data_IF_421706666953
#
_entry.id   IF_421706666953
#
_cell.length_a   1.000
_cell.length_b   1.000
_cell.length_c   1.000
_cell.angle_alpha   90.00
_cell.angle_beta   90.00
_cell.angle_gamma   90.00
#
_symmetry.space_group_name_H-M   'P 1'
#
loop_
_entity.id
_entity.type
_entity.pdbx_description
1 polymer ?
#
# COMPACT_ATOMS: atom_id res chain seq x y z
N UNK A 1 -35.85 64.33 -11.40
CA UNK A 1 -35.87 63.07 -12.84
C UNK A 1 -37.20 62.13 -12.57
N UNK A 2 -38.38 62.80 -13.38
CA UNK A 2 -39.80 62.29 -13.07
C UNK A 2 -39.75 61.14 -13.64
N UNK A 3 -40.35 60.23 -13.08
CA UNK A 3 -41.07 58.59 -13.46
C UNK A 3 -42.72 58.77 -14.64
N UNK A 4 -42.17 58.24 -15.93
CA UNK A 4 -43.53 58.48 -16.56
C UNK A 4 -44.88 57.15 -16.24
N UNK A 5 -45.52 58.36 -15.68
CA UNK A 5 -47.04 57.22 -16.03
C UNK A 5 -47.51 56.82 -17.21
N UNK A 6 -47.99 55.16 -16.83
CA UNK A 6 -48.52 54.74 -18.11
C UNK A 6 -49.61 55.11 -18.25
N UNK A 7 -49.76 55.62 -19.89
CA UNK A 7 -51.25 56.06 -20.55
C UNK A 7 -52.13 54.72 -20.59
N UNK A 8 -53.23 54.84 -19.93
CA UNK A 8 -54.40 53.78 -20.29
C UNK A 8 -54.73 54.20 -21.53
N UNK A 9 -55.55 52.90 -22.42
CA UNK A 9 -55.75 53.43 -23.47
C UNK A 9 -56.99 52.72 -23.21
N UNK A 10 -58.10 53.35 -23.82
CA UNK A 10 -59.76 52.97 -23.70
C UNK A 10 -59.93 51.43 -24.59
N UNK A 11 -60.38 50.75 -23.89
CA UNK A 11 -60.95 49.54 -24.31
C UNK A 11 -61.71 49.36 -25.63
N UNK A 12 -61.58 48.72 -26.45
CA UNK A 12 -62.28 48.77 -27.71
C UNK A 12 -62.80 47.25 -27.37
N UNK A 13 -64.12 47.49 -27.14
CA UNK A 13 -65.42 46.26 -27.39
C UNK A 13 -65.40 45.24 -28.57
N UNK A 14 -65.45 44.32 -28.56
CA UNK A 14 -65.49 43.87 -29.47
C UNK A 14 -65.26 41.65 -29.54
N UNK A 15 -66.00 41.18 -29.14
CA UNK A 15 -65.95 39.71 -29.72
C UNK A 15 -65.96 38.52 -28.78
N UNK A 16 -66.39 38.28 -28.24
CA UNK A 16 -67.01 37.40 -27.68
C UNK A 16 -66.02 36.14 -26.53
N UNK A 17 -65.93 36.73 -26.02
CA UNK A 17 -65.46 35.66 -24.93
C UNK A 17 -66.59 34.90 -24.39
N UNK A 18 -66.24 33.38 -24.24
CA UNK A 18 -67.40 32.82 -23.96
C UNK A 18 -67.34 33.29 -22.43
N UNK A 19 -68.15 32.99 -21.38
CA UNK A 19 -67.40 33.27 -19.88
C UNK A 19 -66.57 31.81 -19.28
N UNK A 20 -65.94 31.96 -18.86
CA UNK A 20 -65.26 30.89 -18.41
C UNK A 20 -65.76 30.42 -17.23
N UNK A 21 -66.84 28.89 -17.81
CA UNK A 21 -67.56 28.27 -16.64
C UNK A 21 -66.51 28.02 -15.52
N UNK A 22 -67.62 27.76 -14.51
CA UNK A 22 -67.02 27.39 -13.43
C UNK A 22 -65.90 25.81 -12.92
N UNK A 23 -66.50 24.98 -13.92
CA UNK A 23 -65.74 23.78 -14.27
C UNK A 23 -64.12 24.19 -14.78
N UNK A 24 -64.46 24.85 -15.77
CA UNK A 24 -62.85 25.52 -16.41
C UNK A 24 -62.25 25.94 -15.27
N UNK A 25 -62.05 26.69 -14.74
CA UNK A 25 -61.38 27.19 -13.36
C UNK A 25 -61.13 26.45 -12.62
N UNK A 26 -61.74 25.64 -12.01
CA UNK A 26 -61.83 24.37 -11.29
C UNK A 26 -60.83 23.26 -12.24
N UNK A 27 -60.70 22.72 -13.13
CA UNK A 27 -60.06 22.10 -13.68
C UNK A 27 -58.49 22.81 -14.25
N UNK A 28 -58.44 23.95 -14.01
CA UNK A 28 -57.17 24.87 -13.70
C UNK A 28 -56.44 24.33 -12.34
N UNK A 29 -57.33 24.53 -11.48
CA UNK A 29 -57.13 24.65 -10.08
C UNK A 29 -56.13 23.25 -9.71
N UNK A 30 -57.09 21.94 -10.21
CA UNK A 30 -56.78 20.53 -10.20
C UNK A 30 -55.42 20.42 -10.78
N UNK A 31 -55.29 20.95 -11.69
CA UNK A 31 -53.66 20.72 -12.78
C UNK A 31 -52.63 21.93 -12.31
N UNK A 32 -52.94 23.01 -11.46
CA UNK A 32 -52.28 23.62 -10.79
C UNK A 32 -51.93 22.49 -9.45
N UNK A 33 -52.53 22.34 -9.07
CA UNK A 33 -52.42 21.58 -7.84
C UNK A 33 -51.62 19.93 -7.82
N UNK A 34 -51.91 19.20 -8.80
CA UNK A 34 -51.08 18.31 -9.24
C UNK A 34 -49.71 17.94 -9.85
N UNK A 35 -49.67 19.82 -10.34
CA UNK A 35 -47.96 19.86 -10.63
C UNK A 35 -47.46 20.52 -9.58
N UNK A 36 -48.30 21.04 -8.60
CA UNK A 36 -47.02 21.07 -7.52
C UNK A 36 -46.74 20.25 -7.02
N UNK A 37 -47.91 19.19 -6.29
CA UNK A 37 -47.49 17.46 -5.88
C UNK A 37 -46.67 16.85 -6.55
N UNK A 38 -46.27 16.91 -7.95
CA UNK A 38 -45.73 16.29 -8.81
C UNK A 38 -43.88 16.82 -8.53
N UNK A 39 -43.93 18.17 -8.14
CA UNK A 39 -42.65 19.02 -7.85
C UNK A 39 -42.20 18.46 -6.54
N UNK A 40 -43.58 18.76 -5.30
CA UNK A 40 -43.37 18.39 -4.28
C UNK A 40 -42.50 16.64 -4.36
N UNK A 41 -43.44 15.94 -4.88
CA UNK A 41 -42.67 14.31 -4.76
C UNK A 41 -41.25 14.13 -5.35
N UNK A 42 -40.88 15.16 -6.52
CA UNK A 42 -39.74 14.96 -7.31
C UNK A 42 -38.72 15.22 -6.57
N UNK A 43 -38.64 16.47 -5.88
CA UNK A 43 -37.69 17.08 -4.72
C UNK A 43 -37.21 15.98 -3.60
N UNK A 44 -38.42 15.52 -2.89
CA UNK A 44 -38.27 14.60 -1.55
C UNK A 44 -37.77 13.42 -1.92
N UNK A 45 -38.24 12.57 -3.45
CA UNK A 45 -37.21 11.50 -4.22
C UNK A 45 -35.80 12.35 -4.50
N UNK A 46 -35.91 13.09 -4.69
CA UNK A 46 -34.41 13.97 -5.13
C UNK A 46 -33.41 14.07 -3.79
N UNK A 47 -34.10 14.35 -2.68
CA UNK A 47 -33.81 14.19 -1.35
C UNK A 47 -33.20 13.26 -0.86
N UNK A 48 -34.15 12.07 -0.81
CA UNK A 48 -33.64 10.82 -0.35
C UNK A 48 -32.81 9.80 -1.51
N UNK A 49 -32.24 10.64 -2.92
CA UNK A 49 -31.36 9.75 -3.53
C UNK A 49 -30.05 10.15 -2.77
N UNK A 50 -29.83 11.65 -2.62
CA UNK A 50 -28.97 12.29 -2.40
C UNK A 50 -29.02 12.10 -0.79
N UNK A 51 -29.71 11.65 0.39
CA UNK A 51 -29.19 11.07 1.83
C UNK A 51 -29.12 9.62 1.40
N UNK A 52 -29.54 8.62 -0.08
CA UNK A 52 -28.99 7.48 0.24
C UNK A 52 -27.40 7.60 -0.40
N UNK A 53 -27.03 8.33 -1.13
CA UNK A 53 -25.39 9.07 -1.96
C UNK A 53 -24.87 9.45 -0.10
N UNK A 54 -25.51 10.06 0.49
CA UNK A 54 -24.56 10.54 1.32
C UNK A 54 -24.53 9.54 2.70
N UNK A 55 -25.39 8.41 2.66
CA UNK A 55 -25.60 7.10 3.57
C UNK A 55 -24.30 6.39 3.07
N UNK A 56 -23.69 6.69 1.51
CA UNK A 56 -22.33 5.45 0.98
C UNK A 56 -21.45 5.81 1.94
N UNK A 57 -21.03 6.78 2.56
CA UNK A 57 -20.15 7.10 3.24
C UNK A 57 -20.50 7.20 4.93
N UNK A 58 -20.74 5.91 5.15
CA UNK A 58 -21.10 5.37 6.87
C UNK A 58 -19.00 5.75 7.25
N UNK A 59 -18.89 6.95 7.87
CA UNK A 59 -17.53 7.07 8.64
C UNK A 59 -17.42 5.74 9.26
N UNK A 60 -15.60 5.09 8.61
CA UNK A 60 -15.87 3.44 9.28
C UNK A 60 -15.69 4.00 11.22
N UNK A 61 -16.50 3.40 11.58
CA UNK A 61 -16.00 3.28 13.50
C UNK A 61 -14.78 2.87 13.72
N UNK A 62 -14.12 3.58 14.18
CA UNK A 62 -12.76 3.18 14.05
C UNK A 62 -12.85 2.72 15.33
N UNK A 63 -13.70 2.94 16.48
CA UNK A 63 -13.88 2.21 17.84
C UNK A 63 -14.55 1.29 17.62
N UNK A 64 -15.07 0.71 17.08
CA UNK A 64 -15.72 -0.88 17.14
C UNK A 64 -15.05 -1.76 15.62
N UNK A 65 -14.11 -0.97 14.86
CA UNK A 65 -13.62 -2.07 13.69
C UNK A 65 -12.66 -2.96 14.18
N UNK A 66 -12.48 -4.09 13.97
CA UNK A 66 -12.20 -5.60 14.01
C UNK A 66 -11.32 -5.80 12.70
N UNK A 67 -10.32 -6.37 12.78
CA UNK A 67 -9.26 -6.44 11.11
C UNK A 67 -10.22 -8.15 11.16
N UNK A 68 -9.91 -8.44 9.86
CA UNK A 68 -10.01 -9.74 9.35
C UNK A 68 -8.90 -10.91 9.29
N UNK A 69 -9.21 -11.56 9.82
CA UNK A 69 -7.48 -12.71 10.43
C UNK A 69 -7.51 -13.37 8.81
N UNK A 70 -8.20 -13.70 7.43
CA UNK A 70 -8.22 -14.32 6.30
C UNK A 70 -7.26 -12.53 5.71
N UNK A 71 -7.65 -11.35 6.02
CA UNK A 71 -7.09 -10.16 4.90
C UNK A 71 -6.08 -9.90 5.64
N UNK A 72 -5.77 -9.90 7.01
CA UNK A 72 -4.31 -9.72 7.37
C UNK A 72 -3.22 -10.25 6.77
N UNK A 73 -3.66 -11.97 6.61
CA UNK A 73 -2.88 -12.71 6.50
C UNK A 73 -2.44 -12.58 4.92
N UNK A 74 -3.26 -12.42 3.76
CA UNK A 74 -3.45 -11.69 2.34
C UNK A 74 -2.08 -10.90 2.78
N UNK A 75 -2.45 -9.73 3.59
CA UNK A 75 -1.81 -8.49 2.82
C UNK A 75 -0.76 -9.07 3.42
N UNK A 76 0.14 -9.57 4.06
CA UNK A 76 0.61 -9.63 5.13
C UNK A 76 2.16 -10.68 4.05
N UNK A 77 1.29 -11.63 3.68
CA UNK A 77 1.76 -12.82 2.27
C UNK A 77 2.16 -11.95 1.32
N UNK A 78 1.73 -10.38 0.74
CA UNK A 78 1.86 -9.78 -0.32
C UNK A 78 2.95 -8.65 -0.56
N UNK A 79 3.08 -8.60 0.53
CA UNK A 79 3.96 -7.13 1.41
C UNK A 79 3.90 -7.24 2.71
N UNK A 80 4.95 -7.70 3.06
CA UNK A 80 5.68 -7.99 4.62
C UNK A 80 5.67 -6.69 5.34
N UNK A 81 4.77 -6.69 6.49
CA UNK A 81 4.65 -5.49 7.30
C UNK A 81 3.05 -4.81 6.96
N UNK A 82 2.36 -5.29 5.86
CA UNK A 82 1.36 -4.87 5.67
C UNK A 82 0.17 -4.96 6.38
N UNK A 83 0.37 -6.56 6.84
CA UNK A 83 -0.73 -7.26 7.71
C UNK A 83 -0.42 -6.68 8.89
N UNK A 84 0.70 -6.10 10.12
CA UNK A 84 0.90 -4.85 10.73
C UNK A 84 0.26 -3.73 10.73
N UNK A 85 0.23 -2.95 9.57
CA UNK A 85 -0.36 -2.06 9.57
C UNK A 85 -1.95 -1.68 9.43
N UNK A 86 -2.32 -3.10 8.83
CA UNK A 86 -3.91 -3.27 8.55
C UNK A 86 -4.44 -3.62 10.14
N UNK A 87 -3.51 -4.24 11.10
CA UNK A 87 -4.08 -4.03 12.25
C UNK A 87 -3.81 -4.10 13.30
N UNK A 88 -3.09 -2.72 12.71
CA UNK A 88 -2.45 -0.88 13.60
C UNK A 88 -2.01 -1.25 14.26
N UNK A 89 -0.71 -1.86 14.43
CA UNK A 89 0.47 -2.05 15.35
C UNK A 89 1.51 -1.28 14.82
N UNK A 90 1.67 -0.45 14.37
CA UNK A 90 2.51 0.23 13.56
C UNK A 90 4.17 -0.35 14.73
N UNK A 91 4.25 -0.02 15.82
CA UNK A 91 5.10 -0.36 16.52
C UNK A 91 5.75 -1.38 16.50
N UNK A 92 5.33 -2.63 15.67
CA UNK A 92 6.28 -3.81 15.17
C UNK A 92 6.95 -3.83 13.96
N UNK A 93 6.09 -2.63 12.93
CA UNK A 93 7.00 -2.41 11.82
C UNK A 93 8.53 -2.24 11.87
N UNK A 94 9.18 -1.41 13.05
CA UNK A 94 10.39 -1.49 12.99
C UNK A 94 11.15 -2.79 13.19
N UNK A 95 10.65 -3.56 14.13
CA UNK A 95 10.80 -4.94 14.25
C UNK A 95 11.20 -5.49 13.19
N UNK A 96 10.01 -5.79 12.67
CA UNK A 96 10.19 -6.81 11.26
C UNK A 96 11.11 -6.21 10.49
N UNK A 97 11.04 -4.54 9.95
CA UNK A 97 11.80 -4.04 8.69
C UNK A 97 13.04 -4.21 9.14
N UNK A 98 13.57 -3.66 10.26
CA UNK A 98 14.69 -4.18 11.36
C UNK A 98 15.57 -5.42 10.80
N UNK A 99 14.50 -6.45 11.14
CA UNK A 99 14.80 -8.02 10.89
C UNK A 99 15.24 -7.82 8.94
N UNK A 100 14.17 -7.97 8.62
CA UNK A 100 15.11 -7.47 7.07
C UNK A 100 15.81 -6.87 6.45
N UNK A 101 16.29 -5.80 7.20
CA UNK A 101 17.73 -5.22 6.55
C UNK A 101 19.06 -5.89 6.98
N UNK A 102 18.23 -6.38 8.41
CA UNK A 102 19.95 -7.09 8.97
C UNK A 102 19.91 -8.02 8.32
N UNK A 103 19.11 -8.96 8.66
CA UNK A 103 19.41 -10.30 7.53
C UNK A 103 19.86 -9.40 5.82
N UNK A 104 19.37 -8.69 5.39
CA UNK A 104 19.70 -8.36 4.39
C UNK A 104 21.44 -8.07 3.89
N UNK A 105 21.68 -7.13 5.04
CA UNK A 105 23.05 -6.74 4.83
C UNK A 105 24.06 -8.02 5.17
N UNK A 106 23.37 -8.29 6.13
CA UNK A 106 24.01 -9.69 6.38
C UNK A 106 24.63 -10.65 5.01
N UNK A 107 23.34 -10.80 4.54
CA UNK A 107 23.72 -11.38 2.85
C UNK A 107 24.33 -10.75 2.21
N UNK A 108 24.33 -9.83 2.37
CA UNK A 108 25.03 -9.08 1.03
C UNK A 108 26.75 -9.26 1.75
N UNK A 109 26.80 -9.05 3.00
CA UNK A 109 28.30 -8.80 3.29
C UNK A 109 29.13 -10.27 3.07
N UNK A 110 27.87 -11.43 3.59
CA UNK A 110 28.87 -12.37 3.77
C UNK A 110 29.02 -12.87 1.79
N UNK A 111 28.27 -12.78 0.38
CA UNK A 111 27.90 -12.60 -0.28
C UNK A 111 29.91 -11.85 -1.20
N UNK A 112 29.82 -10.67 -0.66
CA UNK A 112 30.88 -9.89 -0.92
C UNK A 112 32.53 -10.56 -0.14
N UNK A 113 32.42 -11.48 0.49
CA UNK A 113 33.35 -11.79 1.58
C UNK A 113 33.19 -13.00 0.38
N UNK A 114 32.71 -13.51 -0.05
CA UNK A 114 32.53 -14.90 -0.62
C UNK A 114 33.08 -15.08 -1.84
N UNK A 115 33.35 -13.87 -2.26
CA UNK A 115 33.29 -13.60 -4.04
C UNK A 115 35.00 -13.36 -3.76
N UNK A 116 34.94 -12.36 -2.76
CA UNK A 116 36.53 -11.89 -2.56
C UNK A 116 37.80 -13.27 -2.08
N UNK A 117 37.20 -13.65 -0.93
CA UNK A 117 37.75 -15.14 -1.08
C UNK A 117 37.84 -16.37 -2.10
N UNK A 118 36.92 -16.44 -3.28
CA UNK A 118 36.68 -17.28 -4.22
C UNK A 118 38.07 -16.40 -4.91
N UNK A 119 37.35 -15.14 -5.41
CA UNK A 119 39.17 -14.48 -6.03
C UNK A 119 40.43 -14.76 -5.70
N UNK A 120 40.46 -14.61 -4.43
CA UNK A 120 41.90 -15.10 -3.82
C UNK A 120 42.32 -16.23 -3.81
N UNK A 121 41.32 -17.14 -3.59
CA UNK A 121 41.66 -18.30 -4.19
C UNK A 121 41.78 -19.06 -5.65
N UNK A 122 41.61 -18.39 -6.34
CA UNK A 122 41.49 -18.91 -8.11
C UNK A 122 42.89 -17.92 -8.29
N UNK A 123 43.48 -16.92 -8.38
CA UNK A 123 44.56 -16.13 -8.26
C UNK A 123 45.54 -16.63 -7.29
N UNK A 124 45.39 -17.43 -6.17
CA UNK A 124 46.51 -18.27 -6.02
C UNK A 124 47.12 -19.74 -6.50
N UNK A 125 46.15 -20.03 -7.68
CA UNK A 125 45.81 -21.22 -7.82
C UNK A 125 46.40 -21.41 -9.06
N UNK A 126 46.40 -20.46 -10.13
CA UNK A 126 46.60 -19.51 -11.61
C UNK A 126 48.11 -19.75 -12.01
N UNK A 127 48.83 -19.28 -10.61
CA UNK A 127 50.21 -18.96 -11.22
C UNK A 127 50.59 -17.98 -11.97
N UNK A 128 49.53 -17.18 -12.29
CA UNK A 128 49.69 -15.94 -12.41
C UNK A 128 50.34 -14.73 -11.98
N UNK A 129 51.43 -14.27 -12.46
CA UNK A 129 51.73 -13.12 -11.20
C UNK A 129 51.19 -11.50 -11.23
N UNK A 130 50.34 -11.77 -12.47
CA UNK A 130 49.32 -9.79 -12.72
C UNK A 130 48.40 -10.27 -11.80
N UNK A 131 47.86 -11.27 -11.12
CA UNK A 131 46.60 -11.98 -10.81
C UNK A 131 46.61 -11.79 -9.21
N UNK A 132 47.01 -10.74 -8.33
CA UNK A 132 47.31 -11.35 -6.74
C UNK A 132 46.29 -10.52 -5.72
N UNK A 133 45.05 -11.12 -5.95
CA UNK A 133 43.86 -10.26 -4.87
C UNK A 133 44.03 -10.89 -3.43
N UNK A 134 44.74 -12.09 -3.84
CA UNK A 134 45.09 -12.33 -2.05
C UNK A 134 46.26 -11.47 -1.12
N UNK A 135 46.44 -10.72 -1.99
CA UNK A 135 47.42 -9.59 -1.63
C UNK A 135 46.62 -8.67 -0.23
N UNK A 136 45.42 -8.46 -0.12
CA UNK A 136 44.58 -7.52 0.19
C UNK A 136 44.44 -8.27 1.62
N UNK A 137 44.41 -9.80 2.10
CA UNK A 137 44.42 -10.44 2.85
C UNK A 137 44.80 -10.73 3.69
N UNK A 138 46.09 -10.55 3.05
CA UNK A 138 47.70 -10.87 3.56
C UNK A 138 48.04 -10.10 5.10
N UNK A 139 48.79 -10.69 6.07
CA UNK A 139 49.59 -9.53 6.98
C UNK A 139 49.94 -8.59 6.34
N UNK A 140 50.49 -7.50 6.31
CA UNK A 140 51.64 -6.51 6.40
C UNK A 140 53.05 -7.29 6.44
N UNK A 141 53.53 -7.49 4.97
CA UNK A 141 54.88 -8.22 5.07
C UNK A 141 54.35 -9.34 4.63
N UNK A 142 53.69 -10.29 5.11
CA UNK A 142 53.57 -11.85 4.78
C UNK A 142 53.75 -11.74 2.99
N UNK A 143 54.45 -12.65 2.72
CA UNK A 143 54.54 -13.36 1.04
C UNK A 143 54.28 -14.84 1.49
N UNK A 144 53.82 -14.81 0.09
CA UNK A 144 53.37 -16.36 0.05
C UNK A 144 54.44 -17.19 -0.49
N UNK A 145 55.23 -18.18 -0.35
CA UNK A 145 56.36 -18.76 -0.35
C UNK A 145 55.83 -20.29 -1.06
N UNK A 146 56.77 -21.37 -1.73
CA UNK A 146 56.28 -22.79 -1.84
C UNK A 146 55.97 -23.09 -0.47
N UNK A 147 56.74 -23.04 0.58
CA UNK A 147 56.61 -23.81 2.14
C UNK A 147 55.28 -23.43 2.40
N UNK A 148 54.75 -22.28 2.13
CA UNK A 148 53.58 -21.68 3.03
C UNK A 148 52.32 -22.01 1.81
N UNK A 149 51.95 -22.15 0.77
CA UNK A 149 51.40 -21.95 -0.39
C UNK A 149 49.99 -23.12 -0.12
N UNK A 150 50.45 -24.56 0.32
CA UNK A 150 49.46 -25.15 0.63
C UNK A 150 48.51 -24.39 2.02
N UNK A 151 48.89 -24.03 2.78
CA UNK A 151 48.54 -23.80 3.94
C UNK A 151 47.37 -22.21 3.60
N UNK A 152 48.21 -21.68 2.39
CA UNK A 152 47.17 -20.51 2.37
C UNK A 152 46.21 -20.43 1.68
N UNK A 153 46.30 -21.82 0.33
CA UNK A 153 45.33 -22.39 -0.38
C UNK A 153 44.58 -23.13 0.68
N UNK A 154 44.29 -24.05 1.49
CA UNK A 154 43.91 -24.64 2.82
C UNK A 154 42.73 -23.05 3.33
N UNK A 155 43.62 -22.13 4.01
CA UNK A 155 43.07 -21.22 4.31
C UNK A 155 41.76 -20.42 3.86
N UNK A 156 42.28 -19.80 2.47
CA UNK A 156 41.54 -19.15 1.75
C UNK A 156 40.32 -20.52 1.37
N UNK A 157 40.46 -21.33 0.91
CA UNK A 157 39.14 -22.81 0.61
C UNK A 157 38.01 -22.36 1.89
N UNK A 158 38.76 -22.54 3.20
CA UNK A 158 38.07 -22.91 4.10
C UNK A 158 37.30 -21.36 4.44
N UNK A 159 37.79 -20.13 4.11
CA UNK A 159 37.11 -18.89 4.45
C UNK A 159 35.84 -18.92 3.43
N UNK A 160 36.56 -19.08 2.15
CA UNK A 160 35.19 -19.26 1.10
C UNK A 160 34.14 -19.87 1.23
N UNK A 161 34.03 -21.29 2.07
CA UNK A 161 33.58 -22.36 2.10
C UNK A 161 32.48 -21.76 3.51
N UNK A 162 33.45 -20.85 4.40
CA UNK A 162 32.31 -20.54 5.62
C UNK A 162 31.41 -19.62 4.75
N UNK A 163 32.02 -18.63 4.06
CA UNK A 163 31.51 -17.37 4.14
C UNK A 163 30.17 -17.57 3.38
N UNK A 164 30.07 -18.86 1.65
CA UNK A 164 29.50 -19.51 1.54
C UNK A 164 28.12 -20.03 3.05
N UNK A 165 28.70 -20.30 3.84
CA UNK A 165 27.43 -20.90 4.23
C UNK A 165 26.45 -20.38 4.73
N UNK A 166 27.81 -19.14 5.50
CA UNK A 166 26.77 -17.93 6.09
C UNK A 166 26.06 -16.86 5.34
N UNK A 167 26.00 -17.11 4.30
CA UNK A 167 25.28 -16.37 2.78
C UNK A 167 23.71 -16.97 3.13
N UNK A 168 24.13 -18.41 2.68
CA UNK A 168 22.82 -19.53 2.31
C UNK A 168 22.36 -19.16 3.60
N UNK A 169 22.67 -19.60 4.91
CA UNK A 169 21.98 -19.40 6.60
C UNK A 169 21.18 -17.89 6.18
N UNK A 170 22.02 -16.76 6.21
CA UNK A 170 21.42 -15.80 6.17
C UNK A 170 19.95 -15.35 5.09
N UNK A 171 20.10 -16.21 4.16
CA UNK A 171 18.64 -16.20 3.20
C UNK A 171 17.72 -17.08 3.87
N UNK A 172 18.17 -17.92 4.15
CA UNK A 172 17.43 -18.81 5.69
C UNK A 172 16.58 -17.71 6.73
N UNK A 173 17.12 -17.55 7.10
CA UNK A 173 16.88 -16.44 8.40
C UNK A 173 15.83 -15.20 7.94
N UNK A 174 16.41 -14.61 6.47
CA UNK A 174 15.67 -14.17 6.03
C UNK A 174 14.13 -14.52 5.96
N UNK A 175 13.81 -15.65 5.22
CA UNK A 175 12.49 -16.36 4.76
C UNK A 175 11.88 -16.67 6.30
N UNK A 176 12.88 -16.57 7.54
CA UNK A 176 12.28 -17.15 8.45
C UNK A 176 11.80 -15.83 9.57
N UNK A 177 12.24 -15.03 9.01
CA UNK A 177 11.61 -13.07 9.56
C UNK A 177 10.25 -13.22 8.95
N UNK A 178 10.36 -13.34 7.63
CA UNK A 178 9.47 -13.23 6.67
C UNK A 178 7.75 -14.30 7.48
N UNK A 179 8.28 -15.23 7.33
CA UNK A 179 7.75 -16.42 7.77
C UNK A 179 6.91 -16.15 9.00
N UNK A 180 7.45 -15.55 10.04
CA UNK A 180 7.02 -14.99 11.38
C UNK A 180 6.28 -13.83 11.60
N UNK A 181 6.74 -12.92 10.16
CA UNK A 181 5.93 -11.61 9.99
C UNK A 181 3.98 -12.01 10.10
N UNK A 182 4.05 -13.36 9.04
CA UNK A 182 3.32 -13.60 8.20
C UNK A 182 2.08 -14.11 9.81
N UNK A 183 2.72 -15.00 10.55
CA UNK A 183 2.14 -15.25 11.39
C UNK A 183 1.35 -14.30 12.66
N UNK A 184 2.57 -13.43 12.86
CA UNK A 184 2.10 -12.38 13.74
C UNK A 184 0.85 -11.81 13.25
N UNK A 185 0.44 -11.21 12.21
CA UNK A 185 -0.17 -10.48 11.23
C UNK A 185 -1.26 -11.19 11.74
N UNK A 186 -1.16 -12.30 11.16
CA UNK A 186 -2.44 -13.28 11.31
C UNK A 186 -3.13 -13.69 12.86
N UNK A 187 -2.10 -13.68 14.04
CA UNK A 187 -2.45 -13.70 15.21
C UNK A 187 -3.06 -12.93 16.34
N UNK A 188 -2.28 -11.83 15.75
CA UNK A 188 -2.85 -10.37 16.00
C UNK A 188 -4.57 -10.07 15.48
N UNK A 189 -4.44 -10.35 14.20
CA UNK A 189 -5.89 -10.43 14.07
C UNK A 189 -7.09 -11.34 14.55
N UNK A 190 -6.57 -12.62 14.37
CA UNK A 190 -7.72 -13.35 15.40
C UNK A 190 -7.49 -13.43 16.60
N UNK A 191 -6.47 -12.17 17.68
CA UNK A 191 -6.68 -11.60 19.03
C UNK A 191 -7.91 -10.67 19.35
N UNK A 192 -7.76 -10.18 18.00
CA UNK A 192 -8.37 -9.11 17.97
C UNK A 192 -10.18 -8.82 18.19
N UNK A 193 -10.92 -10.42 17.72
CA UNK A 193 -12.07 -10.53 17.70
C UNK A 193 -12.92 -10.70 19.14
#
# INVERSE_FOLDING_TARGET
AAKPTPTVMPATAGTGAKPLFVNDMQLLAEDTIKAEQALTHADSLALLTLSDTLKLKKKRDWATWRPNPKRALWLAIVIPGAGQIYNRKYWKLPIVYGGFVGCAYAMRWNNQMYRDYSQAYLDLMDNDPNTQSYNQFLHLGAKIDETNLARYQALFKNRKDKFRRWRDLSFFCLVGVYALSVVDAYVDASLSE
#
